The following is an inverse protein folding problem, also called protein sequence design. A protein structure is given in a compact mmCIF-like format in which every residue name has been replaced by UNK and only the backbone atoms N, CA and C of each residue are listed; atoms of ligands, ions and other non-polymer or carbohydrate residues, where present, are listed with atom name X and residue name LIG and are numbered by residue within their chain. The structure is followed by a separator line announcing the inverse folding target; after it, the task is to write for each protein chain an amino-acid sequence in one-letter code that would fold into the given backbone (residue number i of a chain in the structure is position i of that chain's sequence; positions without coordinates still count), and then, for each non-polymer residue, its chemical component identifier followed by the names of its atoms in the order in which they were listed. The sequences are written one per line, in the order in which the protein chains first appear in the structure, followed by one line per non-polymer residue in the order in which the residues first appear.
data_IF_094474441851
#
_entry.id   IF_094474441851
#
_cell.length_a   1.000
_cell.length_b   1.000
_cell.length_c   1.000
_cell.angle_alpha   90.00
_cell.angle_beta   90.00
_cell.angle_gamma   90.00
#
_symmetry.space_group_name_H-M   'P 1'
#
loop_
_entity.id
_entity.type
_entity.pdbx_description
1 polymer ?
#
# COMPACT_ATOMS: atom_id res chain seq x y z
N UNK A 1 12.07 8.71 -3.04
CA UNK A 1 10.83 7.81 -2.57
C UNK A 1 9.99 8.62 -2.04
N UNK A 2 8.69 8.72 -2.16
CA UNK A 2 7.89 9.38 -1.35
C UNK A 2 6.48 7.98 -1.00
N UNK A 3 6.60 8.57 0.38
CA UNK A 3 5.32 7.52 1.41
C UNK A 3 4.02 8.64 1.02
N UNK A 4 3.07 7.78 0.42
CA UNK A 4 1.56 7.81 0.45
C UNK A 4 0.78 7.71 1.55
N UNK A 5 0.16 8.00 2.36
CA UNK A 5 -0.72 7.82 3.33
C UNK A 5 -1.98 7.98 2.85
N UNK A 6 -3.17 6.49 3.06
CA UNK A 6 -4.43 6.63 2.41
C UNK A 6 -5.10 6.57 3.70
N UNK A 7 -6.54 6.80 3.84
CA UNK A 7 -7.08 6.71 5.03
C UNK A 7 -8.19 6.16 4.98
N UNK A 8 -8.66 4.91 5.43
CA UNK A 8 -9.80 4.22 4.74
C UNK A 8 -11.47 4.88 5.42
N UNK A 9 -11.91 4.93 4.31
CA UNK A 9 -13.41 5.80 5.05
C UNK A 9 -14.35 4.98 6.25
N UNK A 10 -14.76 5.81 6.74
CA UNK A 10 -15.34 5.24 8.14
C UNK A 10 -16.48 3.63 7.56
N UNK A 11 -16.06 3.08 8.62
CA UNK A 11 -16.60 1.75 7.98
C UNK A 11 -16.47 0.67 6.94
N UNK A 12 -15.86 1.23 5.67
CA UNK A 12 -15.51 0.49 4.68
C UNK A 12 -13.85 0.17 4.50
N UNK A 13 -13.58 -1.20 4.13
CA UNK A 13 -12.34 -1.95 4.09
C UNK A 13 -11.83 -0.99 2.58
N UNK A 14 -12.26 -0.55 1.76
CA UNK A 14 -12.47 0.20 0.45
C UNK A 14 -12.55 1.65 0.26
N UNK A 15 -11.40 2.46 -0.20
CA UNK A 15 -10.63 3.66 -0.52
C UNK A 15 -11.47 3.63 -2.20
N UNK A 16 -11.67 4.23 -2.96
CA UNK A 16 -11.78 4.45 -4.40
C UNK A 16 -11.63 5.57 -4.71
N UNK A 17 -10.69 5.55 -5.88
CA UNK A 17 -10.40 6.70 -6.79
C UNK A 17 -10.67 6.67 -8.36
N UNK A 18 -11.75 7.16 -8.61
CA UNK A 18 -12.47 6.86 -9.67
C UNK A 18 -12.99 8.34 -10.78
N UNK A 19 -12.80 8.10 -11.79
CA UNK A 19 -13.49 9.27 -12.60
C UNK A 19 -12.08 9.27 -13.42
N UNK A 20 -12.93 10.20 -14.71
CA UNK A 20 -11.94 10.71 -15.32
C UNK A 20 -10.83 11.74 -15.46
N UNK A 21 -10.99 11.75 -14.01
CA UNK A 21 -9.98 13.40 -13.51
C UNK A 21 -8.37 12.32 -13.05
N UNK A 22 -8.17 11.05 -12.96
CA UNK A 22 -7.32 10.36 -12.85
C UNK A 22 -6.37 9.66 -13.91
N UNK A 23 -6.71 10.93 -14.56
CA UNK A 23 -5.49 11.31 -16.54
C UNK A 23 -4.26 11.63 -16.12
N UNK A 24 -3.95 10.72 -16.62
CA UNK A 24 -2.02 10.87 -16.04
C UNK A 24 -1.36 11.28 -17.55
N UNK A 25 -0.61 12.43 -17.02
CA UNK A 25 0.16 13.32 -18.81
C UNK A 25 1.48 12.41 -18.64
N UNK A 26 2.15 12.31 -19.74
CA UNK A 26 3.12 12.63 -20.12
C UNK A 26 3.91 14.04 -19.49
N UNK A 27 5.00 13.50 -18.81
CA UNK A 27 6.04 14.76 -18.17
C UNK A 27 5.55 15.30 -16.59
N UNK A 28 5.17 14.86 -15.90
CA UNK A 28 5.23 14.69 -14.28
C UNK A 28 6.66 14.10 -14.59
N UNK A 29 7.49 14.50 -14.12
CA UNK A 29 8.79 14.54 -13.85
C UNK A 29 9.20 13.48 -12.27
N UNK A 30 8.15 12.41 -12.75
CA UNK A 30 8.28 11.42 -11.18
C UNK A 30 9.27 10.54 -11.53
N UNK A 31 10.14 10.96 -11.82
CA UNK A 31 11.77 10.23 -11.47
C UNK A 31 11.66 9.46 -10.31
N UNK A 32 10.62 9.34 -9.20
CA UNK A 32 11.09 9.14 -8.19
C UNK A 32 9.10 7.77 -7.81
N UNK A 33 9.99 6.63 -7.26
CA UNK A 33 9.06 6.02 -6.80
C UNK A 33 8.19 6.00 -5.53
N UNK A 34 6.88 5.78 -5.20
CA UNK A 34 6.33 5.98 -4.18
C UNK A 34 6.16 4.90 -3.89
N UNK A 35 5.06 4.59 -2.51
CA UNK A 35 4.22 3.37 -1.92
C UNK A 35 3.36 3.50 -1.02
N UNK A 36 2.77 2.83 -0.55
CA UNK A 36 1.54 3.53 0.35
C UNK A 36 1.26 2.40 1.33
N UNK A 37 0.19 2.50 2.31
CA UNK A 37 -0.18 1.81 3.26
C UNK A 37 -0.98 0.98 2.89
N UNK A 38 -1.66 1.13 2.09
CA UNK A 38 -3.02 -0.14 1.58
C UNK A 38 -2.49 -0.76 0.24
N UNK A 39 -2.98 -2.43 -0.26
CA UNK A 39 -3.31 -2.79 -1.21
C UNK A 39 -4.03 -1.99 -2.00
N UNK A 40 -3.21 -2.04 -3.35
CA UNK A 40 -3.44 -1.34 -4.25
C UNK A 40 -4.30 -2.03 -5.29
N UNK A 41 -5.27 -1.95 -6.16
CA UNK A 41 -5.73 -2.24 -7.25
C UNK A 41 -5.86 -1.47 -8.00
N UNK A 42 -4.60 -1.17 -9.04
CA UNK A 42 -5.19 -0.05 -10.23
C UNK A 42 -5.50 -0.57 -11.55
N UNK A 43 -6.57 -0.03 -12.27
CA UNK A 43 -7.17 -0.27 -13.73
C UNK A 43 -6.78 0.70 -14.66
N UNK A 44 -6.39 0.16 -15.87
CA UNK A 44 -6.01 0.91 -17.00
C UNK A 44 -6.37 0.61 -18.02
N UNK A 45 -8.29 1.61 -18.36
CA UNK A 45 -8.56 1.60 -19.39
C UNK A 45 -8.31 1.98 -20.86
N UNK A 46 -7.15 3.15 -20.61
CA UNK A 46 -6.62 3.15 -22.04
C UNK A 46 -4.88 4.21 -21.73
N UNK A 47 -4.47 3.94 -22.96
CA UNK A 47 -2.67 4.85 -23.10
C UNK A 47 -1.82 3.88 -22.91
N UNK A 48 -0.96 4.03 -23.21
CA UNK A 48 0.50 3.48 -23.09
C UNK A 48 1.20 3.97 -22.32
N UNK A 49 2.32 3.06 -21.72
CA UNK A 49 3.33 4.01 -20.84
C UNK A 49 4.34 2.69 -20.43
N UNK A 50 4.65 3.04 -18.79
CA UNK A 50 5.60 1.74 -18.09
C UNK A 50 4.92 2.02 -16.70
N UNK A 51 5.11 1.22 -16.24
CA UNK A 51 4.81 0.84 -14.88
C UNK A 51 5.88 0.06 -14.19
N UNK A 52 6.49 1.12 -13.67
CA UNK A 52 7.76 0.96 -12.40
C UNK A 52 7.80 0.07 -11.08
N UNK A 53 8.14 -1.22 -10.90
CA UNK A 53 7.61 -2.03 -10.15
C UNK A 53 9.00 -2.98 -9.13
N UNK A 54 9.36 -1.05 -8.44
CA UNK A 54 10.66 -1.80 -7.52
C UNK A 54 12.26 -1.38 -8.87
N UNK A 55 12.77 -2.44 -9.55
CA UNK A 55 14.09 -2.23 -10.13
C UNK A 55 12.96 -2.81 -11.31
N UNK A 56 12.38 -3.16 -11.41
CA UNK A 56 11.70 -4.11 -12.81
C UNK A 56 10.39 -2.87 -13.57
N UNK A 57 10.71 -3.04 -14.56
CA UNK A 57 9.64 -1.75 -16.10
C UNK A 57 8.86 -3.08 -16.60
N UNK A 58 7.52 -2.65 -16.58
CA UNK A 58 6.48 -3.16 -17.56
C UNK A 58 5.90 -2.21 -18.43
N UNK A 59 5.69 -3.03 -19.47
CA UNK A 59 4.69 -1.43 -20.36
C UNK A 59 3.33 -1.66 -20.47
N UNK A 60 2.33 -1.51 -20.37
CA UNK A 60 1.21 -1.68 -20.07
C UNK A 60 0.52 -0.65 -21.55
N UNK A 61 -0.55 -0.91 -21.96
CA UNK A 61 -1.37 -0.88 -23.39
C UNK A 61 -2.40 -0.63 -23.34
N UNK A 62 -3.30 -0.55 -22.15
CA UNK A 62 -4.85 -0.36 -21.88
C UNK A 62 -5.42 -2.08 -21.46
N UNK A 63 -6.73 -2.08 -20.67
CA UNK A 63 -7.62 -2.93 -20.18
C UNK A 63 -6.60 -4.25 -19.62
N UNK A 64 -5.86 -3.45 -18.65
CA UNK A 64 -4.82 -4.08 -17.47
C UNK A 64 -4.84 -3.63 -16.55
N UNK A 65 -4.89 -4.32 -15.37
CA UNK A 65 -4.70 -4.39 -13.64
C UNK A 65 -3.37 -4.34 -13.21
N UNK A 66 -2.87 -3.79 -12.32
CA UNK A 66 -2.22 -4.42 -11.75
C UNK A 66 -2.71 -4.45 -9.90
N UNK A 67 -2.62 -5.22 -8.89
CA UNK A 67 -2.14 -5.10 -7.41
C UNK A 67 -1.12 -5.17 -6.86
N UNK A 68 -1.41 -4.01 -6.32
CA UNK A 68 0.48 -3.83 -5.29
C UNK A 68 0.17 -3.93 -4.21
N UNK A 69 1.27 -4.76 -3.37
CA UNK A 69 1.23 -5.33 -1.89
C UNK A 69 1.52 -3.93 -0.91
N UNK A 70 0.99 -3.85 -0.21
CA UNK A 70 1.54 -2.53 0.89
C UNK A 70 2.84 -2.09 0.89
N UNK A 71 3.58 -1.07 0.85
CA UNK A 71 4.59 -1.02 1.33
C UNK A 71 5.91 -1.19 -0.16
N UNK A 72 5.18 -1.24 -1.01
CA UNK A 72 5.21 -1.67 -2.35
C UNK A 72 5.94 -0.74 -3.73
N UNK A 73 7.10 -0.40 -3.88
CA UNK A 73 8.10 0.70 -4.76
C UNK A 73 7.26 0.77 -5.78
N UNK A 74 6.48 1.59 -6.36
CA UNK A 74 5.94 1.94 -7.65
C UNK A 74 5.92 3.56 -8.12
N UNK A 75 5.73 3.39 -9.46
CA UNK A 75 5.35 4.39 -9.99
C UNK A 75 4.84 4.19 -11.59
N UNK A 76 3.96 5.04 -12.08
CA UNK A 76 3.54 4.79 -13.72
C UNK A 76 3.42 5.90 -14.35
N UNK A 77 4.30 6.29 -16.10
CA UNK A 77 4.50 6.92 -16.34
C UNK A 77 3.82 6.85 -18.13
N UNK A 78 3.20 7.40 -18.46
CA UNK A 78 2.61 7.56 -19.64
C UNK A 78 3.62 8.16 -20.77
N UNK A 79 3.47 7.18 -22.00
CA UNK A 79 4.07 7.56 -23.25
C UNK A 79 4.45 9.34 -23.64
N UNK A 80 5.26 9.75 -24.00
CA UNK A 80 5.24 11.15 -24.70
C UNK A 80 4.12 11.41 -25.45
N UNK A 81 3.34 12.49 -25.00
CA UNK A 81 2.36 12.71 -26.04
C UNK A 81 0.76 11.56 -25.72
N UNK A 82 0.83 11.05 -25.01
CA UNK A 82 -0.10 9.89 -24.56
C UNK A 82 -0.84 10.38 -23.18
N UNK A 83 -2.24 9.67 -22.95
CA UNK A 83 -2.99 9.83 -21.58
C UNK A 83 -3.42 8.49 -21.30
N UNK A 84 -2.65 8.36 -20.14
CA UNK A 84 -3.38 6.83 -19.40
C UNK A 84 -4.47 7.23 -18.72
N UNK A 85 -5.25 6.45 -18.77
CA UNK A 85 -6.53 6.62 -17.39
C UNK A 85 -6.37 5.58 -16.90
N UNK A 86 -6.55 5.69 -15.41
CA UNK A 86 -6.27 4.63 -14.60
C UNK A 86 -7.60 4.73 -13.53
N UNK A 87 -8.11 4.15 -12.82
CA UNK A 87 -8.77 4.08 -11.45
C UNK A 87 -8.40 2.97 -10.29
N UNK A 88 -8.35 3.41 -9.40
CA UNK A 88 -7.64 2.50 -8.26
C UNK A 88 -8.64 2.34 -6.83
N UNK A 89 -8.71 1.08 -6.61
CA UNK A 89 -9.24 0.88 -5.29
C UNK A 89 -7.83 0.72 -4.26
N UNK A 90 -8.03 1.36 -2.95
CA UNK A 90 -6.66 1.15 -1.89
C UNK A 90 -7.97 0.09 -1.19
N UNK A 91 -7.38 -0.81 -0.34
CA UNK A 91 -7.64 -1.80 0.38
C UNK A 91 -7.61 -2.30 1.77
N UNK A 92 -7.98 -2.29 2.61
CA UNK A 92 -7.44 -2.67 3.84
C UNK A 92 -7.83 -4.04 3.94
N UNK A 93 -6.70 -5.09 3.63
CA UNK A 93 -6.99 -6.73 3.19
C UNK A 93 -7.05 -7.21 4.77
N UNK A 94 -5.84 -6.93 5.59
CA UNK A 94 -5.95 -7.47 7.09
C UNK A 94 -7.11 -6.96 7.94
N UNK A 95 -7.74 -5.72 8.18
CA UNK A 95 -8.79 -5.37 8.74
C UNK A 95 -9.86 -5.47 8.27
N UNK A 96 -10.21 -6.47 6.80
CA UNK A 96 -11.05 -7.04 5.92
C UNK A 96 -11.17 -8.16 6.48
N UNK A 97 -9.94 -9.20 6.40
CA UNK A 97 -9.93 -10.44 6.17
C UNK A 97 -10.07 -11.05 7.83
N UNK A 98 -9.34 -10.55 8.87
CA UNK A 98 -9.45 -10.79 10.09
C UNK A 98 -10.91 -10.72 10.68
N UNK A 99 -11.76 -9.53 9.81
CA UNK A 99 -13.30 -9.69 10.57
C UNK A 99 -14.52 -10.57 9.99
N UNK A 100 -13.81 -11.05 8.49
CA UNK A 100 -14.63 -11.54 7.64
C UNK A 100 -14.43 -12.94 7.80
N UNK A 101 -13.06 -13.89 8.41
CA UNK A 101 -13.02 -14.66 8.55
C UNK A 101 -12.58 -15.41 10.14
N UNK A 102 -13.71 -16.44 10.55
CA UNK A 102 -13.83 -16.88 11.62
C UNK A 102 -12.20 -17.59 11.95
N UNK A 103 -11.46 -17.78 11.07
CA UNK A 103 -10.38 -18.68 11.50
C UNK A 103 -9.00 -17.50 11.62
N UNK A 104 -8.18 -17.49 12.40
CA UNK A 104 -7.14 -16.11 12.05
C UNK A 104 -5.90 -16.73 11.36
N UNK A 105 -6.17 -18.17 11.46
CA UNK A 105 -4.96 -19.26 10.97
C UNK A 105 -4.99 -18.61 9.39
N UNK A 106 -6.16 -18.91 8.98
CA UNK A 106 -6.49 -19.18 7.46
C UNK A 106 -6.47 -17.18 7.22
N UNK A 107 -7.14 -16.61 8.11
CA UNK A 107 -6.99 -15.23 7.40
C UNK A 107 -5.36 -14.82 7.38
N UNK A 108 -4.31 -15.38 7.80
CA UNK A 108 -3.35 -14.79 7.99
C UNK A 108 -2.09 -15.14 6.60
N UNK A 109 -2.78 -16.61 6.33
CA UNK A 109 -2.36 -17.27 4.98
C UNK A 109 -2.96 -16.84 4.34
N UNK A 110 -4.06 -16.51 3.88
CA UNK A 110 -4.85 -15.34 2.86
C UNK A 110 -3.72 -14.05 2.63
N UNK A 111 -3.52 -13.55 3.62
CA UNK A 111 -2.49 -11.61 3.49
C UNK A 111 -1.50 -12.32 3.02
N UNK A 112 -0.82 -13.06 3.55
CA UNK A 112 0.72 -13.49 3.24
C UNK A 112 0.77 -13.80 1.69
N UNK A 113 -0.64 -14.43 1.31
CA UNK A 113 -0.40 -14.98 -0.11
C UNK A 113 -0.94 -13.51 -1.12
N UNK A 114 -1.63 -12.81 -0.94
CA UNK A 114 -1.91 -11.24 -1.70
C UNK A 114 -0.62 -10.58 -1.36
N UNK A 115 -0.03 -10.36 -0.58
CA UNK A 115 1.08 -9.61 -0.18
C UNK A 115 2.47 -10.04 -0.80
N UNK A 116 2.98 -11.39 -1.15
CA UNK A 116 3.64 -12.41 -1.35
C UNK A 116 4.81 -11.69 -2.70
N UNK A 117 3.92 -10.94 -3.47
CA UNK A 117 4.58 -9.89 -5.16
C UNK A 117 3.32 -9.34 -5.65
N UNK A 118 3.75 -8.09 -6.33
CA UNK A 118 2.84 -7.14 -7.11
C UNK A 118 2.05 -8.36 -8.46
N UNK A 119 1.26 -8.19 -8.94
CA UNK A 119 0.78 -8.51 -9.92
C UNK A 119 0.52 -7.37 -11.16
N UNK A 120 0.98 -7.59 -12.51
CA UNK A 120 0.40 -7.29 -13.59
C UNK A 120 0.18 -7.81 -14.69
N UNK A 121 -1.83 -7.65 -15.28
CA UNK A 121 -2.48 -8.81 -15.70
C UNK A 121 -2.82 -8.38 -17.04
N UNK A 122 -3.47 -8.93 -18.07
CA UNK A 122 -4.42 -8.29 -19.04
C UNK A 122 -5.72 -9.10 -18.63
N UNK A 123 -6.92 -8.25 -18.52
CA UNK A 123 -8.37 -8.48 -18.38
C UNK A 123 -8.54 -9.38 -19.28
N UNK A 124 -7.88 -9.72 -20.48
CA UNK A 124 -8.12 -10.86 -21.46
C UNK A 124 -8.06 -12.03 -20.97
N UNK A 125 -6.55 -12.02 -19.85
CA UNK A 125 -6.15 -13.54 -19.55
C UNK A 125 -6.88 -13.55 -18.33
N UNK A 126 -7.37 -12.95 -17.42
CA UNK A 126 -7.52 -12.65 -16.29
C UNK A 126 -9.21 -12.00 -15.91
N UNK A 127 -10.36 -12.58 -17.13
CA UNK A 127 -11.50 -12.48 -17.13
C UNK A 127 -12.27 -12.29 -15.33
N UNK A 128 -11.87 -13.10 -15.04
CA UNK A 128 -13.00 -13.47 -13.78
C UNK A 128 -12.45 -12.34 -12.83
N UNK A 129 -11.40 -12.08 -12.06
CA UNK A 129 -10.50 -10.82 -11.41
C UNK A 129 -10.81 -9.68 -12.35
N UNK A 130 -10.31 -9.50 -13.14
CA UNK A 130 -10.74 -8.26 -13.78
C UNK A 130 -12.41 -7.46 -13.87
N UNK A 131 -13.49 -8.84 -14.05
CA UNK A 131 -14.68 -8.50 -13.96
C UNK A 131 -14.98 -8.16 -12.26
N UNK A 132 -14.24 -8.88 -11.29
CA UNK A 132 -14.70 -8.52 -9.73
C UNK A 132 -14.26 -6.98 -9.43
N UNK A 133 -12.91 -6.27 -9.98
CA UNK A 133 -12.47 -5.33 -9.74
C UNK A 133 -13.31 -4.27 -10.59
N UNK A 134 -13.69 -4.45 -11.72
CA UNK A 134 -14.82 -3.12 -12.40
C UNK A 134 -16.12 -2.96 -11.58
N UNK A 135 -16.51 -4.38 -11.26
CA UNK A 135 -18.06 -4.68 -10.43
C UNK A 135 -17.56 -3.73 -9.27
N UNK A 136 -16.88 -3.77 -8.44
CA UNK A 136 -16.60 -3.23 -7.47
C UNK A 136 -16.35 -1.76 -7.56
N UNK A 137 -15.71 -1.30 -8.89
CA UNK A 137 -14.91 0.01 -8.78
C UNK A 137 -16.90 0.73 -9.44
N UNK A 138 -17.02 -0.08 -9.92
CA UNK A 138 -18.53 0.30 -10.24
C UNK A 138 -19.87 0.78 -9.56
N UNK A 139 -20.12 -0.30 -8.64
CA UNK A 139 -20.78 -0.04 -7.18
C UNK A 139 -20.17 0.95 -6.46
N UNK A 140 -19.27 1.50 -6.29
CA UNK A 140 -17.98 2.37 -5.96
C UNK A 140 -18.87 3.81 -5.99
N UNK A 141 -18.81 4.08 -7.36
CA UNK A 141 -19.30 4.94 -8.14
C UNK A 141 -20.52 5.50 -8.06
N UNK A 142 -21.54 4.31 -8.16
CA UNK A 142 -23.05 4.41 -8.13
C UNK A 142 -24.01 4.75 -6.75
N UNK A 143 -23.12 3.85 -5.52
CA UNK A 143 -23.18 4.40 -3.99
C UNK A 143 -24.56 3.82 -3.74
N UNK A 144 -25.27 2.55 -4.41
CA UNK A 144 -26.68 2.78 -4.14
C UNK A 144 -26.81 2.50 -2.74
N UNK A 145 -28.38 2.30 -2.19
CA UNK A 145 -28.27 1.30 -1.14
C UNK A 145 -27.25 0.43 -0.90
N UNK A 146 -26.86 -0.35 0.11
CA UNK A 146 -26.66 -1.40 0.20
C UNK A 146 -24.76 -1.67 -0.21
N UNK A 147 -24.72 -0.54 -0.83
CA UNK A 147 -23.64 -0.47 -2.07
C UNK A 147 -22.12 -1.18 -1.35
N UNK A 148 -21.76 -1.01 0.22
CA UNK A 148 -20.84 -1.07 1.28
C UNK A 148 -20.86 -3.11 1.14
N UNK A 149 -21.99 -3.53 1.36
CA UNK A 149 -21.61 -4.74 1.80
C UNK A 149 -22.19 -5.44 0.29
N UNK A 150 -22.70 -4.91 -0.89
CA UNK A 150 -22.13 -5.50 -2.07
C UNK A 150 -20.91 -5.67 -2.44
N UNK A 151 -20.01 -4.91 -2.19
CA UNK A 151 -18.76 -5.13 -2.75
C UNK A 151 -17.55 -5.39 -1.77
N UNK A 152 -17.96 -5.05 -0.25
CA UNK A 152 -17.13 -6.28 0.82
C UNK A 152 -17.51 -7.88 -0.10
N UNK A 153 -19.15 -8.20 0.05
CA UNK A 153 -18.93 -9.81 -0.53
C UNK A 153 -18.10 -10.12 -1.95
N UNK A 154 -18.47 -8.84 -2.94
CA UNK A 154 -16.69 -8.59 -3.86
C UNK A 154 -15.61 -8.90 -3.72
N UNK A 155 -15.37 -8.78 -2.60
CA UNK A 155 -14.42 -7.96 -2.37
C UNK A 155 -13.47 -9.28 -1.39
N UNK A 156 -14.19 -10.39 -0.63
CA UNK A 156 -14.25 -11.49 0.10
C UNK A 156 -13.88 -12.55 -1.52
N UNK A 157 -14.50 -12.59 -2.45
CA UNK A 157 -14.53 -13.54 -3.51
C UNK A 157 -12.80 -13.42 -4.29
N UNK A 158 -12.44 -11.51 -4.59
CA UNK A 158 -11.68 -11.37 -5.22
C UNK A 158 -10.14 -11.33 -4.34
N UNK A 159 -10.32 -11.00 -3.22
CA UNK A 159 -9.11 -11.59 -2.54
C UNK A 159 -8.88 -12.88 -2.49
N UNK A 160 -9.93 -13.79 -2.80
CA UNK A 160 -9.70 -15.22 -2.43
C UNK A 160 -8.91 -15.91 -3.76
N UNK A 161 -9.59 -15.20 -4.82
CA UNK A 161 -8.92 -15.25 -6.29
C UNK A 161 -7.43 -15.08 -6.30
N UNK A 162 -7.07 -13.85 -5.91
CA UNK A 162 -5.69 -13.10 -5.92
C UNK A 162 -4.93 -14.15 -5.14
N UNK A 163 -5.67 -14.74 -3.83
CA UNK A 163 -4.73 -15.60 -2.74
C UNK A 163 -4.13 -16.88 -3.46
N UNK A 164 -5.05 -17.40 -4.40
CA UNK A 164 -5.09 -18.75 -5.61
C UNK A 164 -4.20 -18.32 -6.43
N UNK A 165 -4.24 -17.31 -7.41
CA UNK A 165 -3.25 -16.79 -8.37
C UNK A 165 -2.10 -17.12 -7.30
N UNK A 166 -1.30 -16.80 -6.66
CA UNK A 166 -0.06 -16.40 -5.82
C UNK A 166 -0.08 -17.99 -4.99
N UNK A 167 -0.15 -18.83 -4.96
CA UNK A 167 0.05 -20.46 -4.91
C UNK A 167 0.93 -20.88 -4.80
N UNK A 168 1.14 -20.69 -6.01
CA UNK A 168 2.75 -21.64 -6.56
C UNK A 168 3.59 -21.83 -6.33
N UNK A 169 3.92 -19.90 -5.77
CA UNK A 169 5.47 -19.44 -5.45
C UNK A 169 6.22 -19.76 -4.28
N UNK A 170 5.21 -20.16 -3.01
CA UNK A 170 5.41 -20.79 -1.69
C UNK A 170 6.37 -21.80 -2.09
N UNK A 171 5.97 -22.72 -3.28
CA UNK A 171 6.44 -24.29 -3.25
C UNK A 171 7.56 -24.01 -4.79
N UNK A 172 7.39 -22.85 -5.51
CA UNK A 172 8.62 -23.40 -6.80
C UNK A 172 9.63 -22.04 -6.69
N UNK A 173 10.89 -22.65 -6.79
CA UNK A 173 12.32 -22.08 -6.73
C UNK A 173 12.11 -20.59 -7.56
N UNK A 174 12.46 -19.63 -7.01
CA UNK A 174 12.53 -18.22 -7.70
C UNK A 174 13.96 -18.51 -8.06
N UNK A 175 14.70 -17.65 -9.17
CA UNK A 175 16.49 -17.76 -9.58
C UNK A 175 16.76 -16.83 -8.19
N UNK A 176 17.80 -17.72 -7.70
CA UNK A 176 18.91 -18.03 -6.41
C UNK A 176 18.82 -16.21 -6.04
N UNK A 177 19.60 -15.44 -6.65
CA UNK A 177 19.78 -13.93 -6.60
C UNK A 177 18.67 -12.79 -6.16
N UNK A 178 18.31 -13.09 -7.31
CA UNK A 178 17.16 -11.86 -7.23
C UNK A 178 15.93 -12.32 -6.08
N UNK A 179 15.40 -13.67 -6.17
CA UNK A 179 14.42 -13.96 -4.92
C UNK A 179 15.11 -14.10 -3.39
N UNK A 180 16.05 -14.25 -3.39
CA UNK A 180 16.55 -14.08 -2.20
C UNK A 180 17.05 -12.68 -1.79
N UNK A 181 16.78 -11.69 -2.06
CA UNK A 181 16.58 -10.65 -1.98
C UNK A 181 15.77 -10.02 -1.87
N UNK A 182 15.00 -10.32 -2.61
CA UNK A 182 13.12 -9.90 -2.61
C UNK A 182 12.47 -10.17 -1.81
N UNK A 183 13.00 -11.67 -1.06
CA UNK A 183 12.36 -12.82 0.12
C UNK A 183 13.10 -11.78 1.52
N UNK A 184 14.50 -11.54 1.41
CA UNK A 184 14.94 -11.11 2.71
C UNK A 184 14.44 -9.66 2.78
N UNK A 185 14.19 -8.68 2.04
CA UNK A 185 13.23 -7.27 2.33
C UNK A 185 11.92 -7.87 3.02
N UNK A 186 11.20 -8.65 1.90
CA UNK A 186 9.57 -8.97 2.25
C UNK A 186 9.87 -9.42 3.79
N UNK A 187 10.55 -10.18 4.33
CA UNK A 187 10.69 -10.81 5.58
C UNK A 187 11.12 -9.89 6.73
N UNK A 188 11.70 -8.92 6.31
CA UNK A 188 12.38 -7.71 6.88
C UNK A 188 11.01 -6.43 7.40
N UNK A 189 10.40 -6.40 6.39
CA UNK A 189 9.13 -5.63 6.37
C UNK A 189 7.72 -6.39 6.98
N UNK A 190 7.93 -7.51 7.07
CA UNK A 190 7.33 -8.21 7.71
C UNK A 190 7.37 -8.33 9.17
N UNK A 191 8.74 -8.25 9.56
CA UNK A 191 8.81 -8.10 11.25
C UNK A 191 8.65 -6.86 11.99
N UNK A 192 9.41 -6.03 10.44
CA UNK A 192 8.89 -4.58 10.81
C UNK A 192 7.53 -4.07 11.65
N UNK A 193 6.55 -4.91 10.55
CA UNK A 193 5.20 -4.70 10.70
C UNK A 193 4.61 -5.61 12.20
N UNK A 194 5.07 -6.03 12.06
CA UNK A 194 5.15 -6.77 13.52
C UNK A 194 5.18 -6.84 14.97
N UNK A 195 6.29 -6.46 15.14
CA UNK A 195 7.33 -5.50 16.19
C UNK A 195 7.47 -4.28 15.93
N UNK A 196 7.14 -3.32 15.07
CA UNK A 196 7.15 -1.77 15.55
C UNK A 196 7.64 -0.72 16.60
N UNK A 197 6.18 -1.64 17.65
CA UNK A 197 6.53 -1.17 18.92
C UNK A 197 7.46 -1.46 19.72
N UNK A 198 8.51 -2.51 19.08
CA UNK A 198 9.39 -2.80 19.85
C UNK A 198 10.96 -2.18 19.68
N UNK A 199 12.09 -2.23 20.12
CA UNK A 199 13.28 -1.35 20.17
C UNK A 199 13.69 -2.28 18.96
N UNK A 200 13.52 -2.31 17.41
CA UNK A 200 14.30 -2.33 16.53
C UNK A 200 15.67 -2.09 16.46
N UNK A 201 16.53 -3.37 16.47
CA UNK A 201 17.82 -2.60 16.09
C UNK A 201 18.20 -3.48 14.60
N UNK A 202 18.82 -2.61 14.17
CA UNK A 202 19.00 -2.71 12.16
C UNK A 202 20.05 -3.89 12.53
N UNK A 203 21.11 -3.98 13.58
CA UNK A 203 21.61 -5.36 13.36
C UNK A 203 21.18 -6.55 13.46
N UNK A 204 19.86 -6.72 14.11
CA UNK A 204 19.23 -7.72 14.23
C UNK A 204 18.51 -8.49 13.34
N UNK A 205 17.82 -7.35 12.55
CA UNK A 205 17.27 -7.53 11.37
C UNK A 205 18.40 -7.79 9.95
N UNK A 206 19.69 -7.41 10.17
CA UNK A 206 20.54 -7.97 9.74
C UNK A 206 21.28 -9.25 10.13
N UNK A 207 21.30 -9.75 10.98
CA UNK A 207 21.69 -11.14 11.31
C UNK A 207 20.72 -11.98 11.50
N UNK A 208 19.27 -11.77 11.02
CA UNK A 208 18.39 -13.23 10.21
C UNK A 208 18.07 -13.26 8.85
N UNK A 209 18.51 -11.98 8.34
CA UNK A 209 19.25 -12.56 6.78
C UNK A 209 20.87 -13.16 6.73
N UNK A 210 21.29 -13.38 7.75
CA UNK A 210 22.67 -13.72 7.73
C UNK A 210 23.51 -12.86 7.14
N UNK A 211 23.45 -11.90 7.14
CA UNK A 211 24.64 -10.32 6.38
C UNK A 211 24.97 -9.23 7.28
N UNK A 212 25.70 -8.65 6.82
CA UNK A 212 25.93 -7.91 8.14
C UNK A 212 25.91 -6.68 8.28
N UNK A 213 25.18 -5.53 9.04
CA UNK A 213 24.11 -4.71 8.64
C UNK A 213 24.77 -3.62 7.97
N UNK A 214 25.92 -3.22 7.80
CA UNK A 214 26.27 -2.17 6.57
C UNK A 214 25.74 -2.77 5.27
N UNK A 215 25.65 -4.09 4.81
CA UNK A 215 25.17 -4.56 3.98
C UNK A 215 23.68 -4.58 3.69
N UNK A 216 22.87 -5.20 5.14
CA UNK A 216 21.48 -5.33 5.22
C UNK A 216 21.06 -3.28 4.55
N UNK A 217 21.68 -2.60 5.40
CA UNK A 217 21.03 -1.25 5.41
C UNK A 217 21.67 -0.97 3.63
N UNK A 218 22.65 -0.96 3.38
CA UNK A 218 22.71 -0.79 1.07
C UNK A 218 21.90 -0.95 0.77
N UNK A 219 21.43 -2.76 0.69
CA UNK A 219 20.77 -3.84 0.08
C UNK A 219 19.06 -3.14 0.45
N UNK A 220 18.83 -2.95 1.76
CA UNK A 220 17.69 -2.19 1.93
C UNK A 220 17.25 -1.42 1.19
N UNK A 221 18.07 -0.09 1.71
CA UNK A 221 18.04 1.23 0.79
C UNK A 221 18.04 1.07 -0.25
N UNK A 222 18.53 0.10 -1.21
CA UNK A 222 18.83 0.27 -2.93
C UNK A 222 17.10 -0.06 -3.27
N UNK A 223 16.55 -1.43 -2.37
CA UNK A 223 15.69 -1.69 -2.55
C UNK A 223 14.13 -0.83 -2.22
N UNK A 224 14.32 -0.56 -1.29
CA UNK A 224 13.20 -0.25 -0.50
C UNK A 224 13.07 2.06 -0.54
N UNK A 225 14.30 2.18 -1.27
CA UNK A 225 14.75 3.62 -1.65
C UNK A 225 14.78 4.85 -0.19
N UNK A 226 14.63 3.82 0.97
CA UNK A 226 14.76 5.00 1.97
C UNK A 226 15.60 3.49 3.32
N UNK A 227 16.14 4.09 4.26
CA UNK A 227 16.75 3.60 5.55
C UNK A 227 16.10 2.96 6.34
N UNK A 228 15.88 1.44 6.53
CA UNK A 228 15.69 1.05 7.30
C UNK A 228 14.82 1.55 8.88
N UNK A 229 15.55 2.42 9.06
CA UNK A 229 15.33 3.53 10.20
C UNK A 229 14.05 4.22 9.96
N UNK A 230 14.29 5.40 8.56
CA UNK A 230 13.07 5.82 7.99
C UNK A 230 11.64 4.95 7.71
N UNK A 231 11.96 3.35 7.23
CA UNK A 231 10.92 2.75 6.80
C UNK A 231 9.87 2.48 8.48
N UNK A 232 10.88 2.03 9.94
CA UNK A 232 10.28 1.83 10.72
C UNK A 232 9.91 2.92 10.98
N UNK A 233 10.01 4.18 11.53
CA UNK A 233 9.76 5.48 11.56
C UNK A 233 7.91 5.61 11.30
N UNK A 234 7.86 5.19 9.85
CA UNK A 234 6.66 5.37 8.69
C UNK A 234 6.13 4.98 9.08
N UNK A 235 6.06 3.55 9.67
CA UNK A 235 5.25 2.03 10.24
C UNK A 235 4.87 2.74 11.27
N UNK A 236 5.50 3.40 12.44
CA UNK A 236 4.94 3.89 13.49
C UNK A 236 4.10 4.96 13.63
N UNK A 237 4.48 6.01 12.60
CA UNK A 237 3.50 7.14 12.27
C UNK A 237 2.07 6.53 11.58
N UNK A 238 2.65 5.85 10.66
CA UNK A 238 0.94 5.20 9.89
C UNK A 238 0.37 4.81 11.10
N UNK A 239 0.27 3.95 12.24
CA UNK A 239 -0.56 3.66 13.13
C UNK A 239 -1.01 4.48 14.03
N UNK A 240 0.23 5.69 14.79
CA UNK A 240 -0.24 6.35 15.23
C UNK A 240 -1.03 7.68 14.57
N UNK A 241 -1.42 7.83 13.37
CA UNK A 241 -2.19 8.65 12.42
C UNK A 241 -3.98 7.50 13.07
N UNK A 242 -3.52 6.31 12.95
CA UNK A 242 -4.88 5.56 13.08
C UNK A 242 -5.03 5.72 14.63
N UNK A 243 -4.40 5.73 15.46
CA UNK A 243 -4.87 5.99 16.75
C UNK A 243 -5.36 7.35 16.84
N UNK A 244 -4.67 8.40 16.09
CA UNK A 244 -5.04 9.54 16.47
C UNK A 244 -6.26 9.88 16.42
N UNK A 245 -6.92 9.08 15.43
CA UNK A 245 -8.18 9.33 14.67
C UNK A 245 -9.43 8.42 15.18
N UNK A 246 -8.77 7.02 15.61
CA UNK A 246 -10.03 6.65 16.24
C UNK A 246 -9.98 6.66 17.93
N UNK A 247 -9.17 7.45 18.45
CA UNK A 247 -9.03 7.43 20.35
C UNK A 247 -8.75 8.72 20.82
N UNK A 248 -9.43 8.90 21.96
CA UNK A 248 -9.28 10.02 22.40
C UNK A 248 -7.63 10.10 23.43
N UNK A 249 -6.99 8.91 23.06
CA UNK A 249 -6.03 8.73 24.00
C UNK A 249 -5.34 9.86 24.26
N UNK A 250 -4.47 10.22 24.87
CA UNK A 250 -3.34 11.07 25.01
C UNK A 250 -2.34 11.38 23.86
N UNK A 251 -1.57 12.61 23.36
CA UNK A 251 -0.58 11.99 22.05
C UNK A 251 0.20 11.67 22.37
N UNK A 252 1.00 11.81 23.81
CA UNK A 252 2.48 11.35 24.67
C UNK A 252 2.09 9.83 24.56
N UNK A 253 0.74 9.20 25.07
CA UNK A 253 0.25 7.85 25.30
C UNK A 253 0.27 6.87 24.00
N UNK A 254 -0.09 7.68 22.80
CA UNK A 254 0.35 7.09 21.40
C UNK A 254 1.75 7.34 20.69
N UNK A 255 2.45 7.84 20.63
CA UNK A 255 3.54 8.38 20.87
C UNK A 255 4.71 6.91 21.08
N UNK A 256 3.96 6.62 22.77
CA UNK A 256 4.81 5.55 23.29
C UNK A 256 4.19 3.94 22.58
N UNK A 257 3.01 3.66 22.53
CA UNK A 257 2.21 2.48 22.32
C UNK A 257 2.94 2.65 20.66
N UNK A 258 2.90 3.87 19.77
CA UNK A 258 3.68 3.40 18.53
C UNK A 258 5.06 3.19 18.33
N UNK A 259 6.30 2.89 19.52
CA UNK A 259 7.22 2.41 19.92
C UNK A 259 8.30 3.43 19.70
N UNK A 260 8.24 5.09 19.87
CA UNK A 260 8.61 6.31 20.45
C UNK A 260 9.19 6.20 22.08
N UNK A 261 10.42 6.66 21.98
CA UNK A 261 10.92 6.57 23.14
C UNK A 261 10.93 8.03 24.07
N UNK A 262 10.67 9.07 23.06
CA UNK A 262 10.62 10.30 23.32
C UNK A 262 8.98 10.91 22.13
N UNK A 263 8.41 12.09 23.05
CA UNK A 263 7.56 12.43 22.41
C UNK A 263 8.46 13.43 21.40
N UNK A 264 9.63 13.90 21.59
CA UNK A 264 10.31 14.89 20.53
C UNK A 264 10.36 14.52 19.64
N UNK A 265 10.84 13.08 19.65
CA UNK A 265 11.44 12.26 18.49
C UNK A 265 10.18 11.97 17.45
N UNK A 266 8.91 11.34 18.68
CA UNK A 266 7.79 11.30 17.87
C UNK A 266 6.99 12.95 17.10
N UNK A 267 6.90 13.72 17.88
CA UNK A 267 6.23 15.10 16.67
C UNK A 267 7.57 15.39 15.69
N UNK A 268 8.84 15.47 15.78
CA UNK A 268 9.58 15.37 14.15
C UNK A 268 9.42 14.76 13.38
N UNK A 269 9.53 13.50 13.75
CA UNK A 269 9.33 12.31 12.25
C UNK A 269 7.31 12.56 11.95
N UNK A 270 6.49 12.65 13.01
CA UNK A 270 5.07 12.94 12.35
C UNK A 270 5.06 13.96 11.55
N UNK A 271 5.80 15.29 12.08
CA UNK A 271 5.72 16.42 11.63
C UNK A 271 6.27 16.38 10.08
N UNK A 272 7.70 15.73 9.74
CA UNK A 272 8.28 15.32 8.81
C UNK A 272 7.43 14.45 7.43
N UNK A 273 6.94 13.52 8.01
CA UNK A 273 5.84 12.83 7.47
C UNK A 273 5.10 12.97 6.73
N UNK A 274 3.70 14.11 7.86
CA UNK A 274 2.78 13.86 7.65
C UNK A 274 2.52 15.40 7.29
N UNK A 275 3.58 16.99 7.23
CA UNK A 275 3.27 18.06 6.72
C UNK A 275 2.95 18.43 7.97
N UNK A 276 2.23 18.32 9.06
CA UNK A 276 1.48 19.34 10.27
C UNK A 276 1.49 17.84 11.81
N UNK A 277 1.58 18.71 13.13
CA UNK A 277 1.52 18.13 14.08
C UNK A 277 0.74 17.12 14.10
N UNK A 278 0.48 16.36 15.27
CA UNK A 278 -0.13 15.02 15.50
C UNK A 278 -1.75 15.50 16.32
N UNK A 279 -1.24 16.85 16.70
CA UNK A 279 -2.08 17.69 17.45
C UNK A 279 -3.01 18.41 16.49
N UNK A 280 -2.93 18.95 15.10
CA UNK A 280 -3.21 19.27 13.92
C UNK A 280 -3.90 18.12 13.37
N UNK A 281 -3.39 17.08 13.38
CA UNK A 281 -3.53 15.31 12.59
C UNK A 281 -5.21 15.45 13.51
N UNK A 282 -5.23 15.38 14.62
CA UNK A 282 -6.43 15.06 15.37
C UNK A 282 -7.42 15.91 15.57
N UNK A 283 -7.08 17.33 14.98
CA UNK A 283 -8.22 18.13 15.02
C UNK A 283 -9.03 18.39 13.80
N UNK A 284 -8.46 17.60 12.42
CA UNK A 284 -8.93 17.96 11.13
C UNK A 284 -10.16 17.30 11.16
N UNK A 285 -11.22 18.19 10.81
CA UNK A 285 -12.81 17.56 10.45
C UNK A 285 -12.41 16.44 9.47
N UNK A 286 -13.79 15.69 9.10
CA UNK A 286 -13.66 14.31 8.45
C UNK A 286 -13.84 14.52 6.77
N UNK A 287 -14.02 16.03 6.32
CA UNK A 287 -13.37 16.06 4.96
C UNK A 287 -12.37 16.36 4.96
N UNK A 288 -11.16 15.51 5.47
CA UNK A 288 -10.06 14.83 5.22
C UNK A 288 -9.54 13.81 4.43
N UNK A 289 -10.93 12.55 4.16
CA UNK A 289 -11.09 11.67 3.58
C UNK A 289 -10.43 11.76 2.31
N UNK A 290 -9.95 13.16 1.61
CA UNK A 290 -10.04 13.42 0.40
C UNK A 290 -8.45 14.34 -0.10
N UNK A 291 -7.77 14.41 1.11
CA UNK A 291 -6.58 14.64 1.06
C UNK A 291 -5.50 13.65 0.90
N UNK A 292 -4.99 13.75 -0.12
CA UNK A 292 -3.37 12.75 -0.07
C UNK A 292 -2.14 13.50 0.44
N UNK A 293 -2.00 13.19 1.57
CA UNK A 293 -0.80 14.43 2.45
C UNK A 293 0.50 14.46 1.28
N UNK A 294 0.68 15.49 0.66
CA UNK A 294 1.79 16.18 0.13
C UNK A 294 1.55 16.41 -1.71
N UNK A 295 0.27 15.96 -2.08
CA UNK A 295 -0.38 16.37 -3.42
C UNK A 295 -1.50 17.21 -3.41
N UNK A 296 -2.10 18.25 -3.59
CA UNK A 296 -3.00 18.36 -3.77
C UNK A 296 -4.13 17.51 -4.66
N UNK A 297 -4.14 16.31 -4.47
CA UNK A 297 -5.38 15.61 -4.81
C UNK A 297 -6.48 15.41 -4.17
N UNK A 298 -7.30 15.81 -4.83
CA UNK A 298 -8.72 16.09 -4.62
C UNK A 298 -9.25 14.29 -4.70
N UNK A 299 -10.22 13.92 -4.58
CA UNK A 299 -10.69 12.77 -4.34
C UNK A 299 -11.50 13.09 -5.90
N UNK A 300 -12.20 14.46 -5.93
CA UNK A 300 -12.73 15.35 -7.21
C UNK A 300 -12.23 15.60 -8.17
N UNK A 301 -11.17 16.08 -7.94
CA UNK A 301 -10.26 16.77 -9.03
C UNK A 301 -9.35 15.94 -9.54
N UNK A 302 -8.90 14.41 -8.95
CA UNK A 302 -7.66 13.91 -9.31
C UNK A 302 -6.31 14.07 -9.63
N UNK A 303 -5.57 13.63 -9.99
CA UNK A 303 -4.12 14.34 -10.32
C UNK A 303 -3.83 15.97 -10.19
#
# INVERSE_FOLDING_TARGET
MEFRYYQMPAGSPILALLGKKWRQNYGRDIDYLHFHNYLEIGFCYEGTGDLILGEDTVRFGGREFSVLPPNFPHTINSDPGDLSQWEYLFIDVEGFLRKFLDNPVKAEKMIQRIYSKPLFLKEADNTSVAAKILKIMDIMRNGEEFYLEEAKGILASLLAEIARMNRNEAEERVPEEKGKITNMISRSLDYISDHYMEDIKIENLAKSCHISETHFRRLFTSYMKVSPLEYINTVRIQTACDLLQKTDAPVADIAYKCGFTTNSTFNRNFKQLMGVTPIEWRKRPESYEQQILKFDIHSEEGW
#
